data_IF_764519328170
#
_entry.id   IF_764519328170
#
_cell.length_a   1.000
_cell.length_b   1.000
_cell.length_c   1.000
_cell.angle_alpha   90.00
_cell.angle_beta   90.00
_cell.angle_gamma   90.00
#
_symmetry.space_group_name_H-M   'P 1'
#
loop_
_entity.id
_entity.type
_entity.pdbx_description
1 polymer ?
#
# COMPACT_ATOMS: atom_id res chain seq x y z
N UNK A 1 0.80 14.06 -22.79
CA UNK A 1 1.17 13.45 -22.10
C UNK A 1 0.57 12.08 -22.65
N UNK A 2 1.72 11.24 -22.86
CA UNK A 2 1.35 9.77 -23.15
C UNK A 2 0.78 9.05 -21.98
N UNK A 3 -0.25 8.34 -21.93
CA UNK A 3 -0.53 7.41 -20.87
C UNK A 3 0.02 6.20 -21.31
N UNK A 4 0.68 5.78 -20.04
CA UNK A 4 1.15 4.61 -19.45
C UNK A 4 0.64 3.54 -20.71
N UNK A 5 1.68 2.23 -21.33
CA UNK A 5 0.92 1.14 -22.58
C UNK A 5 0.26 0.38 -21.64
N UNK A 6 -0.43 0.05 -20.67
CA UNK A 6 -1.85 -0.34 -20.18
C UNK A 6 -2.84 0.70 -20.52
N UNK A 7 -2.79 1.59 -20.45
CA UNK A 7 -3.90 2.64 -21.24
C UNK A 7 -3.69 2.68 -22.59
N UNK A 8 -2.70 2.78 -23.33
CA UNK A 8 -2.56 3.32 -24.49
C UNK A 8 -2.33 1.89 -25.47
N UNK A 9 -3.31 1.73 -26.11
CA UNK A 9 -3.26 0.82 -27.26
C UNK A 9 -3.01 -0.48 -26.81
N UNK A 10 -3.94 -1.57 -26.70
CA UNK A 10 -3.89 -3.13 -26.96
C UNK A 10 -3.13 -3.75 -27.85
N UNK A 11 -1.46 -3.64 -28.14
CA UNK A 11 -1.06 -4.59 -28.55
C UNK A 11 -0.57 -5.72 -28.24
N UNK A 12 -1.20 -6.74 -27.67
CA UNK A 12 -1.20 -8.42 -26.95
C UNK A 12 -1.99 -8.47 -26.19
N UNK A 13 -3.25 -8.95 -26.04
CA UNK A 13 -4.50 -9.43 -25.22
C UNK A 13 -4.28 -10.33 -24.22
N UNK A 14 -3.25 -11.25 -24.43
CA UNK A 14 -2.73 -12.06 -23.28
C UNK A 14 -2.06 -11.33 -22.17
N UNK A 15 -0.96 -10.13 -22.37
CA UNK A 15 -0.43 -9.51 -21.36
C UNK A 15 -1.23 -8.50 -20.69
N UNK A 16 -1.96 -8.35 -21.31
CA UNK A 16 -3.05 -7.31 -20.75
C UNK A 16 -3.73 -8.13 -19.75
N UNK A 17 -4.02 -9.30 -19.99
CA UNK A 17 -4.99 -10.02 -19.01
C UNK A 17 -4.15 -10.72 -17.89
N UNK A 18 -2.96 -10.69 -17.75
CA UNK A 18 -2.01 -11.42 -17.19
C UNK A 18 -1.62 -10.18 -15.91
N UNK A 19 -1.29 -8.57 -16.52
CA UNK A 19 -1.46 -7.37 -15.85
C UNK A 19 -2.50 -7.01 -14.96
N UNK A 20 -3.60 -7.74 -15.41
CA UNK A 20 -4.87 -7.49 -14.65
C UNK A 20 -5.44 -8.50 -13.50
N UNK A 21 -4.52 -9.93 -13.62
CA UNK A 21 -4.71 -10.78 -12.61
C UNK A 21 -3.38 -10.52 -11.56
N UNK A 22 -2.50 -9.62 -12.26
CA UNK A 22 -1.54 -9.43 -11.18
C UNK A 22 -1.80 -7.87 -10.44
N UNK A 23 -2.94 -7.72 -10.85
CA UNK A 23 -3.32 -6.05 -9.78
C UNK A 23 -2.31 -4.75 -10.66
N UNK A 24 -1.35 -5.33 -11.71
CA UNK A 24 -1.02 -4.05 -12.13
C UNK A 24 -1.22 -2.73 -12.18
N UNK A 25 -3.07 -2.53 -12.98
CA UNK A 25 -3.18 -1.26 -12.81
C UNK A 25 -3.28 -0.37 -11.05
N UNK A 26 -3.59 -0.83 -10.13
CA UNK A 26 -3.94 -0.82 -8.95
C UNK A 26 -2.09 -0.30 -8.80
N UNK A 27 -1.13 -1.02 -8.82
CA UNK A 27 -0.06 -0.66 -8.28
C UNK A 27 0.69 0.43 -8.91
N UNK A 28 0.14 0.74 -10.27
CA UNK A 28 0.71 1.81 -10.99
C UNK A 28 0.17 2.85 -10.65
N UNK A 29 -1.19 2.59 -9.88
CA UNK A 29 -1.91 4.29 -9.61
C UNK A 29 -0.98 4.58 -8.76
N UNK A 30 -1.01 3.72 -7.59
CA UNK A 30 -0.43 4.02 -6.46
C UNK A 30 1.19 4.55 -6.50
N UNK A 31 2.09 3.97 -7.49
CA UNK A 31 3.49 4.75 -7.75
C UNK A 31 3.35 5.76 -8.56
N UNK A 32 2.37 6.13 -9.10
CA UNK A 32 1.83 7.46 -9.85
C UNK A 32 1.41 8.77 -9.25
N UNK A 33 1.34 8.05 -7.81
CA UNK A 33 0.68 9.15 -6.74
C UNK A 33 2.00 9.13 -5.78
N UNK A 34 3.09 8.58 -6.18
CA UNK A 34 4.03 8.60 -4.69
C UNK A 34 5.03 9.18 -6.33
N UNK A 35 5.39 9.24 -7.28
CA UNK A 35 5.66 9.78 -7.88
C UNK A 35 5.52 11.54 -8.26
N UNK A 36 4.02 11.71 -8.23
CA UNK A 36 3.82 12.92 -8.38
C UNK A 36 4.26 14.05 -7.29
N UNK A 37 4.54 12.81 -5.45
CA UNK A 37 4.49 13.61 -4.72
C UNK A 37 5.78 13.52 -4.13
N UNK A 38 7.20 12.78 -5.15
CA UNK A 38 8.20 12.75 -5.43
C UNK A 38 9.21 14.12 -6.18
N UNK A 39 8.13 14.50 -6.91
CA UNK A 39 8.19 15.43 -7.92
C UNK A 39 7.57 16.96 -7.26
N UNK A 40 6.81 17.34 -6.65
CA UNK A 40 5.68 17.99 -5.98
C UNK A 40 5.41 17.72 -4.74
N UNK A 41 6.78 17.73 -3.93
CA UNK A 41 6.52 17.20 -2.28
C UNK A 41 5.78 18.82 -1.56
N UNK A 42 4.63 18.29 -0.82
CA UNK A 42 3.95 18.97 -0.06
C UNK A 42 4.69 19.70 0.73
N UNK A 43 3.63 21.05 0.90
CA UNK A 43 4.81 21.39 1.62
C UNK A 43 4.25 21.45 3.54
N UNK A 44 3.63 20.46 3.72
CA UNK A 44 3.46 20.04 5.28
C UNK A 44 2.74 18.38 5.26
N UNK A 45 3.04 18.01 6.09
CA UNK A 45 2.89 16.62 6.31
C UNK A 45 0.99 16.73 6.87
N UNK A 46 0.35 15.56 5.80
CA UNK A 46 -1.09 15.93 6.23
C UNK A 46 -1.50 15.21 7.33
N UNK A 47 -2.47 15.44 7.72
CA UNK A 47 -3.21 14.48 8.86
C UNK A 47 -3.66 13.61 8.09
N UNK A 48 -2.95 12.29 8.78
CA UNK A 48 -3.75 10.69 8.46
C UNK A 48 -4.38 10.25 9.26
N UNK A 49 -5.69 9.35 8.53
CA UNK A 49 -6.63 8.45 8.92
C UNK A 49 -5.71 7.14 9.86
N UNK A 50 -6.59 6.63 10.81
CA UNK A 50 -6.60 5.74 11.33
C UNK A 50 -5.22 4.62 11.02
N UNK A 51 -6.58 3.79 10.16
CA UNK A 51 -5.79 3.14 8.99
C UNK A 51 -4.68 3.22 8.35
N UNK A 52 -4.13 4.78 8.12
CA UNK A 52 -3.06 5.00 7.39
C UNK A 52 -2.14 4.96 8.50
N UNK A 53 -2.40 5.62 9.28
CA UNK A 53 -1.54 5.62 10.88
C UNK A 53 -1.15 4.43 11.39
N UNK A 54 -1.91 3.34 11.19
CA UNK A 54 -1.55 2.01 11.54
C UNK A 54 -0.82 1.05 10.58
N UNK A 55 -0.97 1.47 9.40
CA UNK A 55 0.12 0.82 8.21
C UNK A 55 1.37 1.84 8.38
N UNK A 56 1.48 3.09 8.13
CA UNK A 56 2.42 3.71 8.66
C UNK A 56 3.88 3.48 10.29
N UNK A 57 3.19 3.06 11.04
CA UNK A 57 3.40 2.74 12.42
C UNK A 57 3.99 1.50 12.26
N UNK A 58 3.47 0.64 11.71
CA UNK A 58 3.32 -1.07 11.32
C UNK A 58 5.36 -0.92 10.49
N UNK A 59 5.30 -0.23 9.78
CA UNK A 59 6.46 0.39 8.74
C UNK A 59 7.25 1.30 9.36
N UNK A 60 7.24 1.48 10.86
CA UNK A 60 8.55 2.09 11.73
C UNK A 60 9.97 1.90 11.58
N UNK A 61 10.15 0.65 11.50
CA UNK A 61 11.39 0.09 11.72
C UNK A 61 12.05 -0.45 10.44
N UNK A 62 11.55 -1.39 9.42
CA UNK A 62 12.00 -1.57 8.40
C UNK A 62 11.57 -0.83 7.45
N UNK A 63 10.17 0.14 7.07
CA UNK A 63 10.04 0.56 6.43
C UNK A 63 9.69 0.51 5.11
N UNK A 64 9.08 -0.82 4.65
CA UNK A 64 8.88 -1.49 3.63
C UNK A 64 7.31 -2.54 3.92
N UNK A 65 6.82 -1.75 2.89
CA UNK A 65 5.73 -2.00 2.06
C UNK A 65 5.19 -2.54 1.30
N UNK A 66 4.12 -3.83 1.30
CA UNK A 66 4.25 -4.65 -0.31
C UNK A 66 2.57 -4.23 -0.57
N UNK A 67 2.15 -4.01 -1.68
CA UNK A 67 0.61 -4.31 -2.28
C UNK A 67 0.81 -5.73 -2.84
N UNK A 68 -0.15 -6.85 -2.83
CA UNK A 68 -0.63 -7.96 -3.79
C UNK A 68 -2.00 -8.53 -3.61
N UNK A 69 -2.36 -8.99 -4.63
CA UNK A 69 -3.77 -10.11 -4.45
C UNK A 69 -3.19 -11.21 -4.71
N UNK A 70 -3.91 -12.10 -4.07
CA UNK A 70 -3.89 -13.25 -3.84
C UNK A 70 -4.80 -14.22 -4.82
N UNK A 71 -4.48 -14.45 -5.73
CA UNK A 71 -5.11 -15.20 -6.80
C UNK A 71 -5.38 -16.83 -7.18
N UNK A 72 -5.12 -17.41 -5.59
CA UNK A 72 -5.09 -18.69 -5.37
C UNK A 72 -6.21 -18.88 -4.70
N UNK A 73 -6.93 -17.84 -4.31
CA UNK A 73 -7.40 -18.04 -3.31
C UNK A 73 -9.29 -18.49 -3.77
N UNK A 74 -9.73 -19.13 -2.97
CA UNK A 74 -11.24 -19.64 -3.31
C UNK A 74 -12.37 -18.50 -2.80
N UNK A 75 -12.15 -17.75 -1.59
CA UNK A 75 -12.81 -16.93 -1.00
C UNK A 75 -12.70 -15.70 -1.86
N UNK A 76 -13.69 -15.06 -2.32
CA UNK A 76 -13.47 -13.48 -2.86
C UNK A 76 -12.72 -12.15 -2.42
N UNK A 77 -13.39 -12.09 -0.61
CA UNK A 77 -12.71 -11.44 0.26
C UNK A 77 -10.90 -11.17 0.48
N UNK A 78 -10.69 -13.21 0.18
CA UNK A 78 -8.76 -13.12 0.32
C UNK A 78 -7.91 -12.93 -0.95
N UNK A 79 -8.76 -12.89 -2.47
CA UNK A 79 -8.35 -12.33 -3.66
C UNK A 79 -7.96 -10.91 -3.64
N UNK A 80 -8.88 -10.20 -2.95
CA UNK A 80 -8.49 -8.79 -2.52
C UNK A 80 -7.17 -8.47 -2.57
N UNK A 81 -6.91 -7.34 -2.73
CA UNK A 81 -5.52 -6.51 -2.59
C UNK A 81 -5.48 -6.25 -1.09
N UNK A 82 -4.33 -6.76 -0.74
CA UNK A 82 -3.79 -6.45 0.41
C UNK A 82 -2.51 -5.36 1.03
N UNK A 83 -2.52 -4.93 1.94
CA UNK A 83 -0.97 -4.35 2.45
C UNK A 83 -0.25 -4.79 3.25
N UNK A 84 0.60 -5.50 2.74
CA UNK A 84 1.46 -6.05 3.77
C UNK A 84 2.93 -5.33 4.26
N UNK A 85 2.85 -5.51 5.99
CA UNK A 85 4.13 -4.32 5.83
C UNK A 85 5.17 -5.18 6.48
N UNK A 86 6.22 -5.15 6.47
CA UNK A 86 7.58 -6.05 7.38
C UNK A 86 7.65 -5.24 8.34
N UNK A 87 7.64 -6.40 9.21
CA UNK A 87 8.33 -6.06 11.08
C UNK A 87 9.47 -6.66 10.73
N UNK A 88 9.82 -7.98 10.50
CA UNK A 88 11.52 -8.11 10.66
C UNK A 88 11.67 -9.11 8.91
N UNK A 89 12.78 -9.34 8.83
CA UNK A 89 13.06 -10.10 7.94
C UNK A 89 12.59 -11.46 7.66
N UNK A 90 11.59 -12.09 8.60
CA UNK A 90 10.59 -13.44 8.52
C UNK A 90 9.31 -12.90 8.46
N UNK A 91 8.72 -11.74 8.60
CA UNK A 91 7.86 -11.48 9.24
C UNK A 91 6.98 -10.33 8.95
N UNK A 92 5.62 -10.12 8.08
CA UNK A 92 5.11 -9.61 7.65
C UNK A 92 3.52 -9.55 8.51
N UNK A 93 3.43 -8.06 8.91
CA UNK A 93 1.47 -7.87 8.98
C UNK A 93 0.87 -7.21 7.78
N UNK A 94 0.15 -8.40 7.55
CA UNK A 94 -1.28 -8.33 6.07
C UNK A 94 -2.27 -8.02 7.16
N UNK A 95 -2.68 -6.35 6.55
CA UNK A 95 -3.53 -5.75 6.28
C UNK A 95 -4.67 -6.21 5.77
N UNK A 96 -6.01 -7.10 5.72
CA UNK A 96 -7.09 -7.47 5.34
C UNK A 96 -7.93 -7.78 6.32
N UNK A 97 -9.14 -7.13 5.97
CA UNK A 97 -10.28 -7.44 6.96
C UNK A 97 -11.01 -8.74 6.44
N UNK A 98 -11.61 -9.73 7.66
CA UNK A 98 -12.86 -10.52 6.96
C UNK A 98 -14.14 -9.79 6.43
N UNK A 99 -14.24 -8.92 5.97
CA UNK A 99 -15.10 -8.27 5.18
C UNK A 99 -14.31 -7.50 3.71
N UNK A 100 -14.78 -7.55 2.99
CA UNK A 100 -14.23 -6.44 1.99
C UNK A 100 -14.18 -5.05 1.94
N UNK A 101 -15.36 -4.44 2.45
CA UNK A 101 -15.37 -2.98 2.94
C UNK A 101 -13.64 -2.42 3.73
N UNK A 102 -13.61 -3.69 4.86
CA UNK A 102 -12.44 -3.76 5.90
C UNK A 102 -11.05 -3.31 5.39
N UNK A 103 -11.39 -4.00 3.95
CA UNK A 103 -10.08 -4.40 3.69
C UNK A 103 -9.97 -3.08 1.74
N UNK A 104 -11.11 -2.75 1.70
CA UNK A 104 -10.73 -1.20 0.87
C UNK A 104 -10.17 0.00 2.11
N UNK A 105 -10.99 0.08 2.94
CA UNK A 105 -10.71 0.94 3.88
C UNK A 105 -8.77 1.24 4.12
N UNK A 106 -8.53 -0.34 4.21
CA UNK A 106 -7.10 -0.71 4.51
C UNK A 106 -6.11 -0.12 2.93
N UNK A 107 -7.30 -0.53 1.75
CA UNK A 107 -6.58 0.16 0.66
C UNK A 107 -6.24 1.73 0.30
N UNK A 108 -7.64 2.28 0.67
CA UNK A 108 -8.01 3.77 0.84
C UNK A 108 -6.73 4.17 1.74
N UNK A 109 -6.66 3.58 2.50
CA UNK A 109 -5.48 4.41 3.47
C UNK A 109 -4.09 4.57 2.73
N UNK A 110 -3.72 3.16 2.12
CA UNK A 110 -2.65 3.16 1.67
C UNK A 110 -2.31 4.06 -0.07
N UNK A 111 -3.52 4.41 -0.17
CA UNK A 111 -3.78 5.31 -1.40
C UNK A 111 -3.55 6.85 -0.51
N UNK A 112 -3.87 6.72 0.61
CA UNK A 112 -3.62 8.38 1.51
C UNK A 112 -2.03 8.19 1.71
N UNK A 113 -1.77 6.89 2.46
CA UNK A 113 0.08 7.39 2.02
C UNK A 113 0.44 7.61 1.15
N UNK A 114 0.23 7.24 -0.29
CA UNK A 114 0.95 7.28 -1.06
C UNK A 114 0.82 8.89 -1.78
N UNK A 115 -0.11 9.32 -1.23
CA UNK A 115 -0.52 10.28 -2.08
C UNK A 115 0.24 11.57 -0.73
N UNK A 116 0.70 11.38 0.44
CA UNK A 116 0.97 11.85 1.58
C UNK A 116 2.39 13.10 1.23
N UNK A 117 3.48 12.04 0.55
CA UNK A 117 4.69 12.60 0.12
C UNK A 117 5.64 11.77 0.85
N UNK A 118 4.99 11.04 1.91
CA UNK A 118 6.27 10.15 2.64
C UNK A 118 6.32 8.37 2.41
N UNK A 119 5.89 8.08 1.57
CA UNK A 119 6.19 6.89 0.51
C UNK A 119 6.82 6.76 -0.64
N UNK A 120 7.62 6.27 -0.92
CA UNK A 120 8.28 6.57 -2.49
C UNK A 120 8.16 4.74 -2.40
N UNK A 121 7.76 4.26 -4.17
CA UNK A 121 7.29 2.99 -4.80
C UNK A 121 8.71 3.19 -5.95
N UNK A 122 9.41 1.56 -5.58
CA UNK A 122 10.29 1.38 -5.75
C UNK A 122 10.19 0.33 -7.73
N UNK A 123 9.59 -0.87 -7.04
CA UNK A 123 9.43 -1.59 -8.17
C UNK A 123 8.43 -2.93 -7.71
N UNK A 124 7.25 -2.77 -9.06
CA UNK A 124 5.89 -3.99 -8.79
C UNK A 124 5.28 -3.74 -7.94
N UNK A 125 4.85 -4.53 -6.69
CA UNK A 125 4.23 -3.56 -5.75
C UNK A 125 5.20 -3.60 -4.15
N UNK A 126 6.23 -3.01 -4.61
CA UNK A 126 6.84 -2.68 -3.22
C UNK A 126 7.26 -1.51 -3.40
N UNK A 127 6.73 -0.89 -2.09
CA UNK A 127 7.11 0.58 -1.01
C UNK A 127 7.84 0.61 -0.14
N UNK A 128 8.49 2.00 0.18
CA UNK A 128 8.94 2.45 1.53
C UNK A 128 8.76 3.89 1.86
N UNK A 129 9.27 3.66 3.50
CA UNK A 129 9.06 4.92 3.80
C UNK A 129 9.81 5.68 3.20
N UNK A 130 9.99 7.17 3.44
CA UNK A 130 11.59 7.69 3.40
C UNK A 130 11.62 8.92 5.14
N UNK A 131 12.60 9.20 4.25
CA UNK A 131 12.80 10.42 5.51
C UNK A 131 11.50 10.60 6.82
N UNK A 132 11.11 11.62 5.89
CA UNK A 132 9.40 12.18 6.90
C UNK A 132 8.74 11.33 6.93
N UNK A 133 8.70 9.93 6.49
CA UNK A 133 8.05 8.91 6.66
C UNK A 133 8.46 7.97 7.88
N UNK A 134 9.72 7.61 8.10
CA UNK A 134 10.32 7.53 9.23
C UNK A 134 10.02 8.27 10.62
N UNK A 135 10.10 9.62 10.48
CA UNK A 135 10.30 10.56 11.11
C UNK A 135 8.73 10.61 12.02
N UNK A 136 7.55 10.28 10.81
CA UNK A 136 6.13 10.87 11.21
C UNK A 136 5.77 9.25 12.19
N UNK A 137 6.45 8.11 11.12
CA UNK A 137 5.76 6.95 11.97
C UNK A 137 6.48 6.66 13.66
N UNK A 138 7.34 7.64 13.75
CA UNK A 138 7.78 7.35 14.88
C UNK A 138 7.50 8.56 16.22
N UNK A 139 6.79 9.40 15.79
CA UNK A 139 6.11 10.31 16.54
C UNK A 139 4.88 9.71 16.77
N UNK A 140 4.33 8.76 15.99
CA UNK A 140 2.50 8.33 16.34
C UNK A 140 2.36 7.07 17.88
N UNK A 141 1.70 7.53 19.02
CA UNK A 141 1.63 6.89 20.06
C UNK A 141 0.71 5.93 19.42
N UNK A 142 0.99 4.62 19.55
CA UNK A 142 0.61 2.93 19.10
C UNK A 142 -1.10 2.80 19.82
N UNK A 143 -0.90 3.47 21.22
CA UNK A 143 -2.09 3.23 21.87
C UNK A 143 -3.39 3.77 21.30
N UNK A 144 -3.20 4.80 20.67
CA UNK A 144 -4.14 5.47 19.68
C UNK A 144 -5.20 4.92 18.67
N UNK A 145 -4.24 3.65 18.19
CA UNK A 145 -4.60 3.00 16.78
C UNK A 145 -4.88 1.31 16.97
N UNK A 146 -4.34 0.91 18.90
CA UNK A 146 -4.17 -0.26 18.70
C UNK A 146 -5.63 -1.43 18.31
N UNK A 147 -6.86 -0.78 18.56
CA UNK A 147 -7.98 -1.23 17.59
C UNK A 147 -7.69 -1.77 15.94
N UNK A 148 -7.48 -0.49 15.52
CA UNK A 148 -7.04 -0.93 14.15
C UNK A 148 -5.82 -1.62 14.35
N UNK A 149 -4.70 -1.90 14.47
CA UNK A 149 -3.83 -2.65 14.69
C UNK A 149 -4.55 -4.39 14.52
N UNK A 150 -5.20 -3.93 15.75
CA UNK A 150 -5.56 -5.57 15.95
C UNK A 150 -6.55 -6.16 14.88
N UNK A 151 -6.72 -5.61 13.71
CA UNK A 151 -7.30 -5.89 12.40
C UNK A 151 -6.04 -6.30 11.76
N UNK A 152 -4.87 -6.51 11.85
CA UNK A 152 -3.80 -6.76 11.15
C UNK A 152 -3.53 -8.37 11.74
N UNK A 153 -2.84 -9.14 10.39
CA UNK A 153 -2.83 -10.63 10.50
C UNK A 153 -1.26 -10.74 10.55
N UNK A 154 -0.74 -11.79 11.49
CA UNK A 154 0.78 -11.45 11.07
C UNK A 154 1.00 -12.90 10.21
N UNK A 155 2.05 -12.63 9.18
CA UNK A 155 2.42 -13.81 8.29
C UNK A 155 3.65 -14.11 8.17
N UNK A 156 4.18 -15.29 8.11
CA UNK A 156 5.63 -15.85 8.05
C UNK A 156 5.85 -16.54 6.64
#
# INVERSE_FOLDING_TARGET
MTLPPYLGTFAGSAGAWDDLTASVPTIVAMAQLCANRLIDPPESLPELGDQARAILVSAQDQGIIEIKGNNSEFESSRRMIAVYVEIDSNTQLMFRGKTPEITIHFLDAFRELCSSGIIIHHLGGEFSLNTAGYELARSIDKNDISEILDQATLVQ
#
